data_IF_445924927198
#
_entry.id   IF_445924927198
#
_cell.length_a   1.000
_cell.length_b   1.000
_cell.length_c   1.000
_cell.angle_alpha   90.00
_cell.angle_beta   90.00
_cell.angle_gamma   90.00
#
_symmetry.space_group_name_H-M   'P 1'
#
loop_
_entity.id
_entity.type
_entity.pdbx_description
1 polymer ?
#
# COMPACT_ATOMS: atom_id res chain seq x y z
N UNK A 1 -17.49 -2.92 0.80
CA UNK A 1 -16.70 -1.68 -0.26
C UNK A 1 -15.94 -0.89 0.17
N UNK A 2 -14.66 -1.19 -0.33
CA UNK A 2 -13.46 -0.02 -0.11
C UNK A 2 -13.80 0.95 -0.91
N UNK A 3 -13.69 2.34 0.05
CA UNK A 3 -14.19 3.59 -1.02
C UNK A 3 -12.50 3.11 -1.95
N UNK A 4 -13.26 3.56 -3.05
CA UNK A 4 -12.07 4.22 -4.12
C UNK A 4 -10.77 4.44 -3.44
N UNK A 5 -9.92 4.18 -2.93
CA UNK A 5 -8.71 4.58 -2.49
C UNK A 5 -7.91 5.47 -3.74
N UNK A 6 -7.75 6.48 -3.89
CA UNK A 6 -7.11 7.47 -4.89
C UNK A 6 -5.85 8.06 -4.06
N UNK A 7 -5.07 7.31 -4.74
CA UNK A 7 -3.09 7.31 -4.41
C UNK A 7 -2.29 8.29 -5.78
N UNK A 8 -3.44 9.14 -6.93
CA UNK A 8 -2.78 9.73 -7.62
C UNK A 8 -2.22 10.80 -7.27
N UNK A 9 -2.99 11.86 -6.31
CA UNK A 9 -2.09 12.82 -5.78
C UNK A 9 -0.72 12.59 -4.78
N UNK A 10 -1.14 11.34 -4.31
CA UNK A 10 0.25 10.96 -3.60
C UNK A 10 1.44 10.70 -4.35
N UNK A 11 1.21 9.75 -5.51
CA UNK A 11 2.11 9.51 -7.02
C UNK A 11 2.67 10.34 -7.42
N UNK A 12 1.74 11.56 -7.94
CA UNK A 12 2.04 12.95 -8.93
C UNK A 12 3.07 13.94 -7.53
N UNK A 13 2.62 13.56 -6.43
CA UNK A 13 3.57 14.80 -5.61
C UNK A 13 5.44 14.00 -5.31
N UNK A 14 5.09 12.71 -5.04
CA UNK A 14 6.22 11.48 -4.60
C UNK A 14 7.32 11.67 -6.26
N UNK A 15 6.21 11.90 -7.57
CA UNK A 15 7.27 12.15 -8.46
C UNK A 15 7.96 13.52 -8.52
N UNK A 16 7.05 14.56 -8.55
CA UNK A 16 7.81 15.80 -8.08
C UNK A 16 9.09 15.75 -7.49
N UNK A 17 8.70 15.31 -6.18
CA UNK A 17 10.12 15.29 -5.31
C UNK A 17 11.21 14.26 -5.85
N UNK A 18 10.70 13.44 -6.55
CA UNK A 18 11.95 12.40 -6.99
C UNK A 18 12.41 13.46 -8.22
N UNK A 19 12.13 13.65 -8.69
CA UNK A 19 11.93 14.74 -9.98
C UNK A 19 13.34 16.07 -9.28
N UNK A 20 13.26 15.91 -7.96
CA UNK A 20 14.70 16.96 -7.36
C UNK A 20 13.53 18.77 -7.15
N UNK A 21 12.01 18.40 -7.22
CA UNK A 21 11.44 19.25 -6.23
C UNK A 21 11.46 19.41 -4.62
N UNK A 22 11.90 20.23 -3.69
CA UNK A 22 11.43 20.61 -2.33
C UNK A 22 10.26 20.15 -1.99
N UNK A 23 9.86 19.43 -1.16
CA UNK A 23 8.15 19.23 -0.75
C UNK A 23 8.10 20.47 -0.11
N UNK A 24 6.90 20.76 -0.08
CA UNK A 24 6.70 22.22 0.34
C UNK A 24 4.86 21.83 1.28
N UNK A 25 4.87 21.98 2.43
CA UNK A 25 4.54 21.51 3.88
C UNK A 25 3.11 22.50 3.63
N UNK A 26 2.07 22.44 2.89
CA UNK A 26 0.85 23.39 2.72
C UNK A 26 0.14 22.71 3.40
N UNK A 27 -1.32 22.95 3.68
CA UNK A 27 -2.25 22.68 4.34
C UNK A 27 -2.82 21.22 3.49
N UNK A 28 -2.56 21.39 2.15
CA UNK A 28 -3.46 20.36 1.41
C UNK A 28 -2.53 19.17 1.04
N UNK A 29 -0.88 19.57 1.40
CA UNK A 29 0.28 18.33 1.25
C UNK A 29 -0.04 17.85 2.77
N UNK A 30 -0.19 18.37 4.01
CA UNK A 30 -0.15 17.61 5.14
C UNK A 30 -1.25 16.86 5.39
N UNK A 31 -2.71 17.21 4.75
CA UNK A 31 -3.64 16.81 4.85
C UNK A 31 -3.68 15.83 3.85
N UNK A 32 -3.20 15.12 2.42
CA UNK A 32 -2.82 13.94 1.90
C UNK A 32 -1.76 13.18 2.26
N UNK A 33 -0.46 13.31 2.85
CA UNK A 33 0.27 12.56 3.95
C UNK A 33 -0.50 12.18 4.89
N UNK A 34 -1.44 12.54 5.55
CA UNK A 34 -1.95 12.44 7.05
C UNK A 34 -3.29 11.51 6.59
N UNK A 35 -3.67 11.11 5.56
CA UNK A 35 -4.79 10.49 5.10
C UNK A 35 -4.35 9.37 4.38
N UNK A 36 -3.17 9.71 3.42
CA UNK A 36 -2.59 8.51 3.08
C UNK A 36 -1.62 7.44 3.75
N UNK A 37 -1.15 8.37 5.18
CA UNK A 37 -0.83 7.40 6.47
C UNK A 37 -1.22 6.22 6.90
N UNK A 38 -2.62 6.81 7.13
CA UNK A 38 -3.60 5.73 7.37
C UNK A 38 -4.53 4.70 6.32
N UNK A 39 -4.16 5.17 5.46
CA UNK A 39 -4.59 4.13 4.15
C UNK A 39 -3.57 3.07 3.69
N UNK A 40 -2.20 3.41 4.07
CA UNK A 40 -1.26 2.64 4.28
C UNK A 40 -0.74 1.90 5.38
N UNK A 41 -1.44 1.73 6.91
CA UNK A 41 -1.20 1.57 8.00
C UNK A 41 -0.10 1.87 8.70
N UNK A 42 0.64 3.47 8.53
CA UNK A 42 1.41 4.33 9.41
C UNK A 42 0.82 4.59 10.25
N UNK A 43 1.15 4.28 11.77
CA UNK A 43 0.45 4.91 12.79
C UNK A 43 0.56 6.82 12.40
N UNK A 44 -1.01 7.06 13.27
CA UNK A 44 -1.43 8.80 13.32
C UNK A 44 -0.45 9.34 13.86
N UNK A 45 0.44 8.99 15.00
CA UNK A 45 1.43 9.84 15.52
C UNK A 45 2.34 10.00 14.82
N UNK A 46 3.49 9.12 14.32
CA UNK A 46 4.32 9.30 13.69
C UNK A 46 4.21 10.24 12.62
N UNK A 47 2.91 9.82 11.81
CA UNK A 47 2.92 10.42 10.71
C UNK A 47 2.36 12.32 11.12
N UNK A 48 1.64 12.76 12.20
CA UNK A 48 1.73 13.88 12.90
C UNK A 48 2.70 14.43 13.28
N UNK A 49 4.02 13.72 13.79
CA UNK A 49 5.23 14.47 13.77
C UNK A 49 6.21 14.55 12.90
N UNK A 50 6.02 13.67 11.56
CA UNK A 50 6.91 13.69 10.60
C UNK A 50 6.46 14.78 9.37
N UNK A 51 5.06 15.42 9.36
CA UNK A 51 4.85 16.19 8.73
C UNK A 51 5.22 17.60 9.49
N UNK A 52 5.75 17.81 10.47
CA UNK A 52 6.43 18.77 11.49
C UNK A 52 7.59 19.40 10.09
N UNK A 53 8.26 18.89 9.92
CA UNK A 53 9.60 19.07 8.99
C UNK A 53 9.56 18.90 7.83
N UNK A 54 10.26 19.58 6.82
CA UNK A 54 9.74 18.96 5.26
C UNK A 54 11.03 17.65 4.90
N UNK A 55 12.07 17.47 5.74
CA UNK A 55 13.17 16.43 5.59
C UNK A 55 11.94 15.20 6.24
N UNK A 56 11.64 15.45 7.07
CA UNK A 56 10.42 14.16 7.50
C UNK A 56 9.27 13.83 6.80
N UNK A 57 8.89 14.56 6.68
CA UNK A 57 7.37 14.55 5.88
C UNK A 57 7.97 13.95 3.99
N UNK A 58 9.39 14.44 3.68
CA UNK A 58 9.86 13.41 2.67
C UNK A 58 9.67 12.28 2.45
N UNK A 59 10.68 11.71 4.14
CA UNK A 59 10.67 10.43 3.92
C UNK A 59 9.54 9.28 4.06
N UNK A 60 8.13 10.20 5.19
CA UNK A 60 6.94 9.84 5.44
C UNK A 60 5.99 9.19 3.64
N UNK A 61 6.44 10.54 2.96
CA UNK A 61 5.94 10.39 1.45
C UNK A 61 6.48 9.51 0.84
N UNK A 62 8.09 8.64 1.14
CA UNK A 62 8.54 7.29 0.41
C UNK A 62 8.12 6.52 1.04
N UNK A 63 7.99 6.67 2.33
CA UNK A 63 7.47 5.22 2.88
C UNK A 63 6.26 4.89 2.18
N UNK A 64 5.33 5.97 2.35
CA UNK A 64 3.66 5.53 1.72
C UNK A 64 3.99 5.37 0.50
N UNK A 65 4.62 6.07 -0.08
CA UNK A 65 4.78 5.21 -1.67
C UNK A 65 5.22 4.10 -1.77
N UNK A 66 6.24 3.96 -0.97
CA UNK A 66 6.69 2.45 -0.78
C UNK A 66 5.45 1.52 -0.49
N UNK A 67 5.34 1.61 0.35
CA UNK A 67 4.32 0.71 0.70
C UNK A 67 2.84 0.16 0.00
N UNK A 68 2.49 1.53 -0.93
CA UNK A 68 1.71 1.18 -2.06
C UNK A 68 2.34 0.28 -3.11
N UNK A 69 3.43 0.74 -3.28
CA UNK A 69 4.10 -0.34 -4.65
C UNK A 69 4.64 -1.51 -4.08
N UNK A 70 4.99 -1.52 -3.06
CA UNK A 70 5.41 -3.13 -2.65
C UNK A 70 4.21 -4.29 -2.27
N UNK A 71 3.27 -3.48 -1.89
CA UNK A 71 1.58 -4.24 -1.39
C UNK A 71 1.01 -4.77 -2.91
N UNK A 72 1.66 -3.39 -3.51
CA UNK A 72 0.48 -3.76 -5.36
C UNK A 72 1.29 -4.95 -6.32
N UNK A 73 3.13 -5.06 -5.82
CA UNK A 73 3.95 -5.98 -6.76
C UNK A 73 3.64 -7.52 -5.78
N UNK A 74 3.65 -7.37 -4.34
CA UNK A 74 3.14 -8.71 -3.76
C UNK A 74 1.96 -9.42 -3.91
N UNK A 75 0.82 -8.28 -4.19
CA UNK A 75 -0.45 -9.17 -4.53
C UNK A 75 -0.54 -9.01 -5.59
N UNK A 76 0.06 -8.69 -7.06
CA UNK A 76 0.21 -9.06 -8.50
C UNK A 76 0.89 -10.60 -8.45
N UNK A 77 1.78 -10.86 -7.51
CA UNK A 77 2.80 -11.31 -7.77
C UNK A 77 2.23 -12.89 -7.15
N UNK A 78 1.13 -12.82 -6.64
CA UNK A 78 0.25 -13.79 -5.53
C UNK A 78 -0.62 -14.03 -6.41
N UNK A 79 -1.75 -13.62 -7.23
CA UNK A 79 -2.50 -14.06 -7.92
C UNK A 79 -2.01 -14.44 -9.17
N UNK A 80 -0.77 -14.01 -9.56
CA UNK A 80 0.04 -15.25 -10.57
C UNK A 80 0.09 -16.18 -10.21
N UNK A 81 0.84 -16.60 -9.45
CA UNK A 81 0.42 -18.05 -8.84
C UNK A 81 -0.15 -18.74 -8.31
N UNK A 82 -1.31 -18.14 -8.21
CA UNK A 82 -2.99 -18.60 -7.18
C UNK A 82 -3.15 -19.35 -8.55
N UNK A 83 -2.99 -18.54 -9.81
CA UNK A 83 -3.89 -19.27 -10.66
C UNK A 83 -3.14 -19.90 -11.51
N UNK A 84 -1.79 -20.33 -11.58
CA UNK A 84 -0.42 -21.35 -11.94
C UNK A 84 -1.29 -22.38 -11.32
N UNK A 85 -0.91 -22.32 -9.86
CA UNK A 85 -1.64 -23.58 -8.98
C UNK A 85 -2.57 -24.07 -8.85
N UNK A 86 -3.78 -23.31 -9.60
CA UNK A 86 -5.45 -23.79 -9.68
C UNK A 86 -5.34 -24.57 -11.26
N UNK A 87 -4.81 -23.87 -12.24
CA UNK A 87 -4.45 -24.52 -13.46
C UNK A 87 -4.12 -26.17 -13.33
N UNK A 88 -3.01 -26.64 -12.33
CA UNK A 88 -2.49 -27.08 -11.82
C UNK A 88 -3.71 -28.18 -10.91
N UNK A 89 -4.59 -27.58 -10.75
CA UNK A 89 -5.47 -28.57 -9.43
C UNK A 89 -4.80 -28.54 -8.18
N UNK A 90 -3.91 -27.74 -7.60
CA UNK A 90 -3.48 -27.84 -6.24
C UNK A 90 -4.01 -26.44 -5.90
N UNK A 91 -5.31 -26.73 -5.29
CA UNK A 91 -6.17 -25.32 -4.59
C UNK A 91 -5.03 -25.50 -2.98
N UNK A 92 -4.71 -26.01 -2.91
CA UNK A 92 -4.29 -26.05 -1.30
C UNK A 92 -2.86 -25.31 -1.15
N UNK A 93 -1.77 -25.49 -2.49
CA UNK A 93 -1.11 -24.57 -2.53
C UNK A 93 -1.70 -22.84 -2.81
N UNK A 94 -2.54 -22.96 -3.81
CA UNK A 94 -2.86 -21.68 -4.00
C UNK A 94 -3.43 -20.87 -2.70
N UNK A 95 -4.05 -21.62 -1.44
CA UNK A 95 -4.78 -21.13 -0.52
C UNK A 95 -3.41 -20.63 0.21
N UNK A 96 -2.51 -21.37 0.28
CA UNK A 96 -1.11 -21.26 1.09
C UNK A 96 -0.53 -20.09 0.44
N UNK A 97 -0.59 -19.43 -0.42
CA UNK A 97 0.17 -19.08 -1.12
C UNK A 97 -0.78 -17.12 -0.70
N UNK A 98 -2.08 -17.11 -0.79
CA UNK A 98 -2.67 -16.07 0.07
C UNK A 98 -2.74 -15.75 1.66
N UNK A 99 -2.58 -16.69 2.82
CA UNK A 99 -2.42 -17.22 3.79
C UNK A 99 -0.84 -16.48 4.49
N UNK A 100 0.14 -16.93 3.12
CA UNK A 100 1.69 -15.93 3.31
C UNK A 100 1.70 -14.72 2.84
N UNK A 101 0.56 -14.48 2.25
CA UNK A 101 0.77 -12.75 1.65
C UNK A 101 0.28 -12.26 2.54
N UNK A 102 -1.03 -13.03 3.35
CA UNK A 102 -1.91 -12.07 4.56
C UNK A 102 -0.81 -11.78 6.22
N UNK A 103 -0.02 -12.82 6.19
CA UNK A 103 0.56 -13.05 7.50
C UNK A 103 1.72 -11.72 7.21
N UNK A 104 2.85 -10.97 6.00
CA UNK A 104 3.02 -10.32 5.55
C UNK A 104 2.48 -8.71 5.15
N UNK A 105 1.20 -8.69 4.84
CA UNK A 105 1.05 -7.96 4.28
C UNK A 105 0.00 -7.04 5.63
N UNK A 106 0.61 -5.28 5.63
CA UNK A 106 0.25 -4.25 6.57
C UNK A 106 -0.83 -3.89 5.99
N UNK A 107 -0.95 -2.98 4.63
CA UNK A 107 -1.86 -2.08 3.93
C UNK A 107 -3.00 -2.87 3.81
N UNK A 108 -4.13 -1.88 4.27
CA UNK A 108 -5.81 -2.56 4.31
C UNK A 108 -5.92 -2.93 3.73
N UNK A 109 -5.61 -2.17 2.41
CA UNK A 109 -6.59 -2.64 0.91
C UNK A 109 -6.14 -3.75 0.15
N UNK A 110 -4.91 -4.09 0.64
CA UNK A 110 -4.14 -5.14 0.19
C UNK A 110 -4.82 -6.54 0.73
N UNK A 111 -4.78 -6.76 1.99
CA UNK A 111 -5.12 -7.27 3.01
C UNK A 111 -6.88 -7.67 2.89
N UNK A 112 -7.62 -6.74 2.64
CA UNK A 112 -8.97 -6.76 2.32
C UNK A 112 -8.90 -8.13 0.93
N UNK A 113 -8.17 -7.59 0.06
CA UNK A 113 -8.07 -8.05 -1.58
C UNK A 113 -7.71 -9.59 -1.44
N UNK A 114 -6.90 -9.41 -0.78
CA UNK A 114 -6.17 -11.24 -0.19
C UNK A 114 -7.29 -12.17 0.68
N UNK A 115 -8.21 -11.31 1.55
CA UNK A 115 -9.15 -12.04 2.15
C UNK A 115 -10.09 -12.55 1.17
N UNK A 116 -10.45 -11.53 0.25
CA UNK A 116 -11.95 -11.73 -0.84
C UNK A 116 -10.59 -12.96 -1.82
N UNK A 117 -9.97 -12.94 -2.00
CA UNK A 117 -9.44 -13.83 -3.06
C UNK A 117 -9.06 -15.37 -2.53
N UNK A 118 -8.72 -15.67 -1.28
CA UNK A 118 -8.85 -16.43 -0.41
C UNK A 118 -9.97 -17.07 0.36
N UNK A 119 -11.15 -16.37 0.50
CA UNK A 119 -12.64 -16.79 -0.11
C UNK A 119 -12.67 -17.44 -1.17
N UNK A 120 -12.30 -16.83 -2.16
CA UNK A 120 -12.70 -17.30 -3.73
C UNK A 120 -12.19 -18.78 -4.26
N UNK A 121 -11.02 -19.02 -2.80
CA UNK A 121 -10.34 -19.93 -2.89
C UNK A 121 -11.02 -21.64 -2.33
N UNK A 122 -12.18 -21.24 -1.79
CA UNK A 122 -12.71 -21.99 -0.85
C UNK A 122 -13.89 -22.50 -1.05
#
# INVERSE_FOLDING_TARGET
MSEDIDWDPLRQLASRVEAGETLVLTPDVRELLLRTAREVAIPDADAQADIQDSTTATALLREERGRIRSGSMRMMAARSEVRKLRQAGDTAGARKVMEDLLAVEVVPLYRELAEIALEDLD
#
